data_IF_094483811052
#
_entry.id   IF_094483811052
#
_cell.length_a   1.000
_cell.length_b   1.000
_cell.length_c   1.000
_cell.angle_alpha   90.00
_cell.angle_beta   90.00
_cell.angle_gamma   90.00
#
_symmetry.space_group_name_H-M   'P 1'
#
loop_
_entity.id
_entity.type
_entity.pdbx_description
1 polymer ?
#
# COMPACT_ATOMS: atom_id res chain seq x y z
N UNK A 1 -7.44 -5.52 4.37
CA UNK A 1 -6.84 -6.12 4.32
C UNK A 1 -6.49 -6.53 2.84
N UNK A 2 -7.37 -7.60 2.03
CA UNK A 2 -7.10 -8.15 0.80
C UNK A 2 -7.20 -6.91 -0.78
N UNK A 3 -7.75 -5.74 -0.48
CA UNK A 3 -7.57 -4.75 -1.13
C UNK A 3 -6.44 -3.88 -1.20
N UNK A 4 -5.75 -3.54 -0.05
CA UNK A 4 -4.33 -2.62 -0.25
C UNK A 4 -3.36 -3.46 -0.85
N UNK A 5 -3.24 -5.42 -0.12
CA UNK A 5 -2.35 -5.79 -1.47
C UNK A 5 -2.67 -5.96 -2.46
N UNK A 6 -3.69 -6.13 -2.93
CA UNK A 6 -3.83 -5.90 -4.15
C UNK A 6 -3.54 -4.82 -5.01
N UNK A 7 -4.27 -3.40 -4.49
CA UNK A 7 -3.21 -1.83 -5.00
C UNK A 7 -1.50 -2.38 -4.89
N UNK A 8 -1.17 -2.37 -3.29
CA UNK A 8 0.21 -3.12 -3.51
C UNK A 8 0.58 -3.63 -5.20
N UNK A 9 0.60 -4.90 -5.18
CA UNK A 9 1.07 -5.90 -6.47
C UNK A 9 0.35 -5.07 -8.02
N UNK A 10 -0.85 -4.89 -7.84
CA UNK A 10 -1.01 -4.27 -9.11
C UNK A 10 -0.27 -2.41 -9.83
N UNK A 11 0.15 -1.76 -8.60
CA UNK A 11 1.21 -0.80 -9.16
C UNK A 11 2.98 -1.06 -8.65
N UNK A 12 2.65 -2.22 -8.51
CA UNK A 12 4.31 -2.56 -8.21
C UNK A 12 4.42 -3.42 -9.48
N UNK A 13 3.37 -4.48 -10.46
CA UNK A 13 3.08 -4.93 -11.58
C UNK A 13 3.69 -4.16 -12.58
N UNK A 14 2.84 -2.74 -12.69
CA UNK A 14 3.18 -1.79 -13.26
C UNK A 14 4.35 -1.15 -14.03
N UNK A 15 5.53 -1.05 -12.64
CA UNK A 15 6.77 -0.60 -12.69
C UNK A 15 7.01 0.92 -11.74
N UNK A 16 5.34 0.75 -11.30
CA UNK A 16 5.34 2.17 -10.80
C UNK A 16 6.06 2.56 -9.41
N UNK A 17 6.96 1.29 -9.00
CA UNK A 17 7.34 1.53 -7.88
C UNK A 17 8.70 2.16 -7.74
N UNK A 18 8.90 2.88 -6.20
CA UNK A 18 10.67 3.27 -6.29
C UNK A 18 11.76 1.97 -6.07
N UNK A 19 11.83 0.81 -6.68
CA UNK A 19 12.88 0.19 -6.20
C UNK A 19 14.30 0.57 -5.70
N UNK A 20 15.04 1.58 -6.17
CA UNK A 20 15.85 1.99 -5.70
C UNK A 20 15.95 2.60 -4.12
N UNK A 21 14.72 3.40 -3.79
CA UNK A 21 14.25 3.36 -2.60
C UNK A 21 14.02 2.28 -1.55
N UNK A 22 13.62 1.56 -2.15
CA UNK A 22 13.38 -0.18 -0.97
C UNK A 22 14.34 -0.48 -1.21
N UNK A 23 15.26 -0.76 -1.91
CA UNK A 23 16.46 -1.58 -1.86
C UNK A 23 17.81 -0.73 -0.52
N UNK A 24 17.15 0.83 -0.48
CA UNK A 24 18.56 1.52 0.22
C UNK A 24 18.16 1.81 1.18
N UNK A 25 16.68 1.95 1.54
CA UNK A 25 16.12 1.95 2.91
C UNK A 25 15.32 1.27 3.48
N UNK A 26 15.27 0.19 2.90
CA UNK A 26 14.25 -1.43 3.41
C UNK A 26 15.01 -2.06 3.74
N UNK A 27 14.37 -2.73 4.71
CA UNK A 27 15.07 -4.69 4.71
C UNK A 27 13.34 -5.28 4.01
N UNK A 28 14.34 -6.53 3.92
CA UNK A 28 13.59 -7.44 2.77
C UNK A 28 13.00 -7.48 1.98
N UNK A 29 13.72 -6.85 1.14
CA UNK A 29 12.94 -5.95 -0.10
C UNK A 29 12.62 -7.40 -1.19
N UNK A 30 13.74 -8.40 -1.17
CA UNK A 30 13.66 -9.86 -2.17
C UNK A 30 12.13 -10.25 -1.47
N UNK A 31 12.23 -10.93 -0.03
CA UNK A 31 11.32 -11.78 0.10
C UNK A 31 9.72 -10.75 0.08
N UNK A 32 9.86 -9.56 0.51
CA UNK A 32 8.65 -8.76 0.03
C UNK A 32 8.26 -8.53 -1.83
N UNK A 33 9.23 -8.80 -2.27
CA UNK A 33 9.34 -8.66 -3.62
C UNK A 33 8.72 -10.23 -4.34
N UNK A 34 9.08 -10.98 -4.31
CA UNK A 34 8.53 -12.42 -4.18
C UNK A 34 7.09 -12.31 -3.64
N UNK A 35 6.60 -12.33 -2.20
CA UNK A 35 4.96 -12.26 -1.67
C UNK A 35 4.13 -11.20 -2.48
N UNK A 36 4.44 -10.02 -3.18
CA UNK A 36 3.73 -9.26 -3.80
C UNK A 36 4.16 -9.91 -5.45
N UNK A 37 4.74 -10.22 -6.22
CA UNK A 37 4.65 -10.50 -7.81
C UNK A 37 4.13 -11.90 -7.29
N UNK A 38 3.89 -12.62 -6.50
CA UNK A 38 3.29 -14.28 -6.59
C UNK A 38 1.48 -13.93 -6.21
N UNK A 39 1.40 -12.56 -5.90
CA UNK A 39 -0.44 -11.95 -5.24
C UNK A 39 -1.45 -12.01 -6.70
N UNK A 40 -2.36 -13.22 -6.08
CA UNK A 40 -3.58 -13.02 -7.30
C UNK A 40 -4.18 -11.89 -6.57
N UNK A 41 -4.09 -11.16 -7.73
CA UNK A 41 -4.87 -9.40 -7.76
C UNK A 41 -6.62 -9.80 -7.46
N UNK A 42 -6.75 -10.78 -8.92
CA UNK A 42 -8.35 -10.67 -8.95
C UNK A 42 -9.11 -11.46 -7.63
N UNK A 43 -8.75 -12.54 -6.99
CA UNK A 43 -9.02 -12.84 -5.98
C UNK A 43 -8.84 -12.13 -4.49
N UNK A 44 -7.95 -11.63 -4.83
CA UNK A 44 -8.15 -10.18 -3.42
C UNK A 44 -8.90 -8.81 -3.50
N UNK A 45 -8.90 -8.97 -4.73
CA UNK A 45 -9.81 -7.91 -5.31
C UNK A 45 -12.01 -8.62 -4.87
N UNK A 46 -12.23 -9.54 -5.68
CA UNK A 46 -13.18 -10.35 -5.16
C UNK A 46 -13.47 -10.25 -3.87
N UNK A 47 -12.30 -10.98 -2.94
CA UNK A 47 -12.30 -10.75 -1.55
C UNK A 47 -12.69 -9.49 -0.80
N UNK A 48 -12.26 -8.92 -1.69
CA UNK A 48 -12.81 -6.91 -0.86
C UNK A 48 -14.06 -6.54 -1.04
N UNK A 49 -14.71 -7.32 -2.25
CA UNK A 49 -16.06 -7.06 -2.67
C UNK A 49 -16.21 -5.86 -3.52
N UNK A 50 -14.78 -5.99 -3.95
CA UNK A 50 -14.79 -4.27 -5.02
C UNK A 50 -14.63 -4.82 -6.14
N UNK A 51 -15.00 -4.11 -7.13
CA UNK A 51 -14.49 -3.86 -9.09
C UNK A 51 -13.29 -3.99 -9.22
N UNK A 52 -13.11 -4.19 -10.53
CA UNK A 52 -11.66 -3.99 -11.12
C UNK A 52 -11.14 -2.26 -11.18
N UNK A 53 -12.19 -1.59 -11.89
CA UNK A 53 -12.55 -0.47 -12.09
C UNK A 53 -12.70 0.32 -10.87
N UNK A 54 -12.75 0.23 -9.32
CA UNK A 54 -12.65 0.39 -8.41
C UNK A 54 -11.10 0.26 -8.18
N UNK A 55 -10.24 -0.49 -8.11
CA UNK A 55 -8.71 -0.37 -8.09
C UNK A 55 -7.94 0.36 -8.84
N UNK A 56 -8.25 0.26 -10.44
CA UNK A 56 -7.73 0.98 -11.41
C UNK A 56 -7.75 2.21 -11.15
N UNK A 57 -9.45 3.09 -10.48
CA UNK A 57 -8.83 3.99 -10.30
C UNK A 57 -8.12 4.52 -8.89
N UNK A 58 -8.07 3.75 -7.76
CA UNK A 58 -7.58 3.83 -6.92
C UNK A 58 -6.32 3.81 -7.12
N UNK A 59 -5.62 2.85 -7.77
CA UNK A 59 -4.34 2.91 -8.28
C UNK A 59 -3.42 4.07 -8.91
N UNK A 60 -4.70 4.70 -9.92
CA UNK A 60 -4.38 6.04 -10.89
C UNK A 60 -4.39 7.40 -9.99
N UNK A 61 -5.33 7.28 -8.71
CA UNK A 61 -5.02 8.22 -7.90
C UNK A 61 -3.74 8.78 -6.92
N UNK A 62 -3.07 7.29 -6.61
CA UNK A 62 -1.63 7.04 -6.26
C UNK A 62 -0.68 7.26 -6.57
N UNK A 63 -0.78 6.52 -8.05
CA UNK A 63 0.81 7.22 -8.81
C UNK A 63 0.82 8.62 -9.36
N UNK A 64 -0.39 9.03 -9.61
CA UNK A 64 -0.24 10.46 -10.19
C UNK A 64 -0.35 11.50 -9.01
N UNK A 65 -0.43 11.20 -7.93
CA UNK A 65 -0.36 12.08 -6.81
C UNK A 65 1.32 12.38 -6.64
N UNK A 66 1.58 13.66 -6.58
CA UNK A 66 2.84 14.15 -6.22
C UNK A 66 3.08 14.09 -4.59
N UNK A 67 2.13 14.16 -3.80
CA UNK A 67 2.56 13.66 -2.09
C UNK A 67 1.31 13.49 -1.76
N UNK A 68 1.42 12.35 -0.58
CA UNK A 68 0.53 11.62 -0.28
C UNK A 68 0.51 11.14 1.50
N UNK A 69 -0.60 11.46 2.13
CA UNK A 69 -0.57 11.69 3.38
C UNK A 69 -1.42 10.23 3.75
N UNK A 70 -0.71 8.95 4.09
CA UNK A 70 -1.82 7.91 4.70
C UNK A 70 -2.32 7.73 6.26
N UNK A 71 -3.38 8.28 6.26
CA UNK A 71 -3.97 8.55 7.78
C UNK A 71 -5.15 7.48 8.09
N UNK A 72 -4.98 6.84 9.10
CA UNK A 72 -5.74 6.37 9.67
C UNK A 72 -6.10 6.38 11.49
N UNK A 73 -7.25 5.75 11.95
CA UNK A 73 -7.95 6.38 13.14
C UNK A 73 -8.46 4.80 13.81
N UNK A 74 -9.10 4.21 15.02
CA UNK A 74 -8.91 3.52 15.59
C UNK A 74 -9.63 1.93 14.66
N UNK A 75 -10.70 2.29 13.85
CA UNK A 75 -11.52 1.69 12.48
C UNK A 75 -10.40 0.38 11.72
N UNK A 76 -8.90 0.84 12.02
CA UNK A 76 -8.23 -0.09 11.63
C UNK A 76 -7.09 -0.76 12.74
N UNK A 77 -7.01 -0.13 13.92
CA UNK A 77 -6.02 -0.65 14.77
C UNK A 77 -7.07 -1.58 15.64
N UNK A 78 -8.31 -1.98 15.76
CA UNK A 78 -9.28 -2.57 16.36
C UNK A 78 -9.66 -3.69 15.64
N UNK A 79 -8.79 -4.10 14.80
CA UNK A 79 -9.14 -5.50 13.66
C UNK A 79 -8.19 -6.65 14.73
N UNK A 80 -8.34 -7.70 14.13
CA UNK A 80 -7.92 -9.21 14.34
C UNK A 80 -6.51 -8.64 13.70
N UNK A 81 -7.02 -8.38 12.45
CA UNK A 81 -5.77 -8.00 11.30
C UNK A 81 -4.95 -6.83 11.46
N UNK A 82 -5.24 -5.75 12.00
CA UNK A 82 -4.72 -4.55 12.14
C UNK A 82 -3.69 -4.20 11.91
N UNK A 83 -2.74 -4.82 12.81
CA UNK A 83 -1.37 -4.75 12.50
C UNK A 83 -0.85 -4.99 11.32
N UNK A 84 -1.21 -6.42 10.50
CA UNK A 84 -1.22 -6.53 9.38
C UNK A 84 -1.71 -5.73 7.97
N UNK A 85 -2.82 -5.22 7.94
CA UNK A 85 -2.89 -3.90 7.68
C UNK A 85 -2.01 -2.28 7.71
N UNK A 86 -2.04 -2.16 8.60
CA UNK A 86 -0.88 -1.31 8.64
C UNK A 86 0.64 -1.58 7.91
N UNK A 87 0.84 -2.51 8.07
CA UNK A 87 2.10 -3.25 7.88
C UNK A 87 2.25 -3.29 5.97
N UNK A 88 0.96 -3.36 5.44
CA UNK A 88 0.89 -3.48 4.18
C UNK A 88 0.62 -1.86 3.64
N UNK A 89 -0.02 -1.10 4.62
CA UNK A 89 -0.08 0.08 4.36
C UNK A 89 1.05 1.34 4.62
N UNK A 90 1.82 0.75 5.28
CA UNK A 90 3.25 1.67 5.29
C UNK A 90 4.49 0.89 4.26
N UNK A 91 4.09 -0.34 3.80
CA UNK A 91 5.01 -0.82 2.58
C UNK A 91 4.55 0.01 1.46
N UNK A 92 3.20 0.02 1.37
CA UNK A 92 2.92 0.76 0.00
C UNK A 92 3.16 2.15 -0.10
N UNK A 93 3.26 3.08 1.18
CA UNK A 93 3.92 4.17 1.23
C UNK A 93 5.50 4.54 1.00
N UNK A 94 5.77 3.82 1.49
CA UNK A 94 7.63 3.31 1.13
C UNK A 94 7.71 2.97 -0.44
N UNK A 95 7.33 1.90 -1.03
CA UNK A 95 7.08 1.66 -2.27
C UNK A 95 7.01 2.82 -2.98
N UNK A 96 5.76 4.03 -2.83
CA UNK A 96 5.61 5.17 -3.39
C UNK A 96 6.57 6.27 -3.43
N UNK A 97 7.42 5.97 -2.15
CA UNK A 97 8.65 7.42 -1.95
C UNK A 97 7.78 8.29 -1.08
N UNK A 98 7.06 7.75 -0.77
CA UNK A 98 5.67 8.83 0.33
C UNK A 98 6.27 9.49 1.48
N UNK A 99 7.49 8.80 1.72
CA UNK A 99 8.40 9.15 3.04
C UNK A 99 9.50 10.02 2.97
N UNK A 100 9.69 10.62 4.39
CA UNK A 100 10.95 11.46 4.04
C UNK A 100 10.82 13.20 3.20
N UNK A 101 9.60 13.17 2.82
CA UNK A 101 9.44 14.27 2.06
C UNK A 101 8.10 15.38 2.46
N UNK A 102 8.21 16.37 2.47
CA UNK A 102 6.97 17.28 2.73
C UNK A 102 5.44 16.98 2.23
N UNK A 103 4.75 17.60 2.66
CA UNK A 103 3.68 16.78 2.49
C UNK A 103 2.99 15.44 2.14
N UNK A 104 3.97 14.40 3.01
CA UNK A 104 3.70 13.31 2.49
C UNK A 104 3.75 11.97 3.59
N UNK A 105 3.60 11.05 4.28
CA UNK A 105 3.88 10.10 4.96
C UNK A 105 2.48 9.24 5.47
N UNK A 106 3.01 8.87 6.74
CA UNK A 106 1.82 8.12 7.88
C UNK A 106 1.18 8.99 8.84
N UNK A 107 0.24 8.93 9.12
CA UNK A 107 -0.47 9.89 10.58
C UNK A 107 -1.29 8.86 11.13
N UNK A 108 -1.16 8.96 12.21
CA UNK A 108 -1.95 7.91 13.15
C UNK A 108 -3.13 9.18 13.68
N UNK A 109 -4.54 8.98 14.09
CA UNK A 109 -5.32 9.74 14.57
C UNK A 109 -5.91 8.89 15.61
N UNK A 110 -5.22 9.14 16.93
CA UNK A 110 -5.67 8.38 18.53
C UNK A 110 -6.47 8.84 19.51
N UNK A 111 -6.85 10.41 18.92
CA UNK A 111 -7.67 10.63 19.65
C UNK A 111 -9.07 11.66 18.83
N UNK A 112 -10.32 10.97 18.80
CA UNK A 112 -11.20 11.40 17.75
C UNK A 112 -12.64 10.73 18.60
#
# INVERSE_FOLDING_TARGET
MSFLKAVTARIWNDGNGNEEFLRRYCNNFEEWKEDIEATDIEKLIEQAGLSKDELEIFCNYLVTAENIIFTWAMGLTHQVHGVRTIRILSNLSLMLGMVGKPGSGLLIFQYL
#
